data_IF_367607121022
#
_entry.id   IF_367607121022
#
_cell.length_a   1.000
_cell.length_b   1.000
_cell.length_c   1.000
_cell.angle_alpha   90.00
_cell.angle_beta   90.00
_cell.angle_gamma   90.00
#
_symmetry.space_group_name_H-M   'P 1'
#
loop_
_entity.id
_entity.type
_entity.pdbx_description
1 polymer ?
#
# COMPACT_ATOMS: atom_id res chain seq x y z
N UNK A 1 -11.12 10.51 -9.50
CA UNK A 1 -11.08 9.21 -9.60
C UNK A 1 -9.43 8.98 -9.68
N UNK A 2 -8.70 7.98 -9.15
CA UNK A 2 -7.14 8.11 -9.38
C UNK A 2 -7.28 6.89 -10.57
N UNK A 3 -6.02 7.82 -11.13
CA UNK A 3 -6.21 6.94 -13.08
C UNK A 3 -6.05 7.27 -14.02
N UNK A 4 -6.75 8.73 -14.21
CA UNK A 4 -7.01 9.51 -15.63
C UNK A 4 -6.18 10.93 -15.64
N UNK A 5 -5.19 11.16 -14.78
CA UNK A 5 -4.63 12.22 -14.83
C UNK A 5 -2.96 11.53 -13.59
N UNK A 6 -2.07 11.90 -14.38
CA UNK A 6 -0.62 12.31 -13.36
C UNK A 6 -1.06 12.68 -11.85
N UNK A 7 -1.15 12.14 -10.82
CA UNK A 7 -0.85 12.36 -9.19
C UNK A 7 0.22 11.96 -8.39
N UNK A 8 0.55 12.55 -7.88
CA UNK A 8 1.43 12.78 -6.86
C UNK A 8 1.00 11.42 -5.63
N UNK A 9 1.49 10.47 -5.22
CA UNK A 9 1.46 9.95 -3.57
C UNK A 9 1.59 10.94 -2.56
N UNK A 10 1.99 11.92 -2.60
CA UNK A 10 2.52 13.05 -1.57
C UNK A 10 2.45 14.11 -1.97
N UNK A 11 2.03 15.40 -1.17
CA UNK A 11 2.32 16.61 -1.71
C UNK A 11 3.29 17.01 -1.97
N UNK A 12 3.10 17.70 -3.65
CA UNK A 12 4.40 18.27 -3.89
C UNK A 12 5.29 19.16 -3.77
N UNK A 13 4.88 19.76 -2.88
CA UNK A 13 5.41 21.29 -2.07
C UNK A 13 5.74 20.53 -0.79
N UNK A 14 5.53 19.47 -0.78
CA UNK A 14 6.65 18.69 0.93
C UNK A 14 7.87 18.35 0.11
N UNK A 15 8.98 19.09 -0.06
CA UNK A 15 10.30 18.73 -0.20
C UNK A 15 10.62 17.86 0.60
N UNK A 16 11.47 16.53 -0.28
CA UNK A 16 11.43 15.39 0.64
C UNK A 16 10.72 14.64 1.19
N UNK A 17 9.21 14.51 0.65
CA UNK A 17 7.91 13.84 0.85
C UNK A 17 7.73 12.56 -0.18
N UNK A 18 8.41 12.46 -1.51
CA UNK A 18 7.81 11.88 -2.51
C UNK A 18 8.71 10.25 -2.08
N UNK A 19 7.32 9.50 -2.06
CA UNK A 19 7.62 8.02 -1.85
C UNK A 19 8.01 7.57 -2.76
N UNK A 20 9.92 7.17 -3.30
CA UNK A 20 10.04 6.32 -3.86
C UNK A 20 9.62 4.50 -3.52
N UNK A 21 9.20 4.42 -4.82
CA UNK A 21 8.65 2.44 -4.36
C UNK A 21 9.68 2.06 -5.13
N UNK A 22 9.70 0.62 -4.63
CA UNK A 22 10.50 -0.29 -4.91
C UNK A 22 9.30 -1.71 -6.04
N UNK A 23 8.61 -1.55 -5.54
CA UNK A 23 6.97 -2.57 -5.80
C UNK A 23 5.89 -2.19 -5.87
N UNK A 24 5.56 -2.06 -7.34
CA UNK A 24 3.90 -1.59 -7.06
C UNK A 24 3.03 -2.52 -7.70
N UNK A 25 1.98 -3.25 -7.35
CA UNK A 25 0.52 -3.86 -7.78
C UNK A 25 -0.72 -2.94 -7.74
N UNK A 26 -1.31 -4.00 -8.04
CA UNK A 26 -2.81 -3.70 -8.07
C UNK A 26 -3.65 -5.01 -7.44
N UNK A 27 -5.03 -4.23 -6.81
CA UNK A 27 -5.93 -5.12 -6.40
C UNK A 27 -6.95 -4.54 -7.33
N UNK A 28 -8.33 -4.81 -6.86
CA UNK A 28 -9.55 -4.52 -7.42
C UNK A 28 -9.84 -2.77 -7.61
N UNK A 29 -9.72 -3.13 -5.75
CA UNK A 29 -10.47 -1.76 -5.13
C UNK A 29 -8.98 -0.68 -5.07
N UNK A 30 -7.75 -1.26 -5.36
CA UNK A 30 -6.82 -0.64 -4.47
C UNK A 30 -5.27 -0.32 -5.43
N UNK A 31 -4.65 0.51 -5.34
CA UNK A 31 -3.30 0.47 -5.76
C UNK A 31 -2.33 0.15 -4.53
N UNK A 32 -1.67 -0.60 -4.61
CA UNK A 32 -0.88 -1.16 -3.39
C UNK A 32 0.94 -1.07 -3.62
N UNK A 33 1.96 -0.58 -3.10
CA UNK A 33 3.01 -0.52 -3.36
C UNK A 33 3.88 -0.69 -1.68
N UNK A 34 4.93 -0.94 -1.84
CA UNK A 34 6.36 -1.42 -1.45
C UNK A 34 7.40 0.45 -1.30
N UNK A 35 7.18 1.19 -0.75
CA UNK A 35 8.42 1.93 -0.49
C UNK A 35 9.86 1.72 -0.18
N UNK A 36 10.60 2.53 -0.37
CA UNK A 36 12.30 2.36 -0.31
C UNK A 36 12.68 1.91 1.46
N UNK A 37 11.18 2.57 2.31
CA UNK A 37 11.73 1.80 3.92
C UNK A 37 10.64 0.02 3.88
N UNK A 38 10.71 -0.48 2.79
CA UNK A 38 9.77 -1.74 3.21
C UNK A 38 8.86 -1.26 3.97
N UNK A 39 8.07 -0.20 3.92
CA UNK A 39 6.23 -0.27 4.37
C UNK A 39 5.14 -0.21 3.11
N UNK A 40 4.40 -0.75 3.48
CA UNK A 40 2.87 -1.11 2.79
C UNK A 40 1.98 -0.07 2.35
N UNK A 41 2.42 0.74 1.69
CA UNK A 41 1.32 1.77 0.72
C UNK A 41 0.03 1.74 0.19
N UNK A 42 -1.23 2.38 0.11
CA UNK A 42 -2.05 2.28 0.00
C UNK A 42 -2.85 3.53 -1.22
N UNK A 43 -3.67 3.32 -2.13
CA UNK A 43 -4.10 4.41 -2.49
C UNK A 43 -5.55 3.73 -3.17
N UNK A 44 -6.95 4.20 -2.54
CA UNK A 44 -8.01 3.26 -3.09
C UNK A 44 -8.41 4.01 -4.30
N UNK A 45 -8.67 3.42 -5.06
CA UNK A 45 -9.26 3.65 -6.26
C UNK A 45 -10.38 4.75 -6.64
N UNK A 46 -11.29 4.55 -5.19
CA UNK A 46 -12.47 5.91 -5.18
C UNK A 46 -11.72 6.84 -4.77
N UNK A 47 -10.74 6.80 -3.38
CA UNK A 47 -10.00 7.90 -2.89
C UNK A 47 -8.90 8.60 -3.43
N UNK A 48 -9.61 10.44 -3.69
CA UNK A 48 -8.84 11.44 -3.91
C UNK A 48 -7.17 11.39 -3.25
N UNK A 49 -6.76 11.10 -2.66
CA UNK A 49 -5.58 10.79 -2.06
C UNK A 49 -5.28 9.70 -1.45
N UNK A 50 -3.69 9.28 -1.02
CA UNK A 50 -3.65 7.71 -0.96
C UNK A 50 -3.96 7.78 0.75
N UNK A 51 -4.03 6.75 1.29
CA UNK A 51 -3.91 6.01 2.98
C UNK A 51 -3.34 6.79 3.17
N UNK A 52 -3.93 7.81 4.43
CA UNK A 52 -3.29 8.15 5.56
C UNK A 52 -4.22 7.68 7.12
N UNK A 53 -3.04 7.12 8.04
CA UNK A 53 -4.21 7.00 9.21
C UNK A 53 -3.79 8.26 10.00
N UNK A 54 -5.27 8.81 10.16
CA UNK A 54 -4.97 9.47 11.44
C UNK A 54 -4.42 9.96 12.96
N UNK A 55 -3.92 8.76 13.53
CA UNK A 55 -3.48 8.91 14.67
C UNK A 55 -1.81 8.43 14.50
N UNK A 56 -1.53 7.83 13.29
CA UNK A 56 -0.33 6.85 13.44
C UNK A 56 -0.20 7.27 11.81
N UNK A 57 0.34 8.67 11.68
CA UNK A 57 1.28 8.82 10.08
C UNK A 57 2.09 8.01 9.35
N UNK A 58 2.72 6.66 10.14
CA UNK A 58 3.73 6.18 9.94
C UNK A 58 2.75 4.53 9.18
N UNK A 59 1.77 4.66 9.45
CA UNK A 59 0.97 3.68 8.83
C UNK A 59 0.06 4.19 7.36
N UNK A 60 0.32 3.75 6.71
CA UNK A 60 0.59 4.09 4.81
C UNK A 60 -0.68 2.82 4.27
N UNK A 61 -0.94 1.86 5.19
CA UNK A 61 -1.84 0.85 4.70
C UNK A 61 -3.18 0.68 6.00
N UNK A 62 -4.13 0.06 5.95
CA UNK A 62 -5.14 -0.38 6.90
C UNK A 62 -4.55 -1.34 7.39
N UNK A 63 -4.56 -2.44 6.62
CA UNK A 63 -4.09 -4.11 7.13
C UNK A 63 -2.44 -3.90 7.96
N UNK A 64 -1.64 -2.72 7.94
CA UNK A 64 -0.59 -2.76 8.30
C UNK A 64 -0.58 -3.49 9.94
N UNK A 65 -1.42 -3.28 10.96
CA UNK A 65 -1.28 -3.87 12.30
C UNK A 65 -1.92 -5.25 12.14
N UNK A 66 -2.88 -5.33 11.40
CA UNK A 66 -3.78 -7.11 10.89
C UNK A 66 -2.69 -7.62 10.86
N UNK A 67 -1.91 -7.59 9.96
CA UNK A 67 -1.28 -8.36 9.34
C UNK A 67 0.63 -8.07 10.39
N UNK A 68 0.31 -7.84 11.04
CA UNK A 68 1.75 -7.25 12.03
C UNK A 68 3.45 -6.38 11.47
N UNK A 69 2.74 -5.43 10.43
CA UNK A 69 3.93 -5.00 9.59
C UNK A 69 4.55 -3.85 10.10
N UNK A 70 4.38 -3.39 11.67
CA UNK A 70 5.39 -2.26 11.87
C UNK A 70 6.62 -2.64 12.27
N UNK A 71 6.93 -3.89 12.42
CA UNK A 71 8.80 -4.14 12.92
C UNK A 71 9.14 -4.66 11.74
N UNK A 72 8.21 -5.19 10.40
CA UNK A 72 9.22 -6.06 9.30
C UNK A 72 9.09 -5.07 7.95
N UNK A 73 10.08 -5.63 7.57
CA UNK A 73 11.20 -4.54 6.10
C UNK A 73 10.06 -5.88 5.12
N UNK A 74 9.12 -5.19 4.24
CA UNK A 74 8.67 -5.92 3.50
C UNK A 74 9.99 -5.75 1.87
N UNK A 75 10.27 -6.71 1.27
CA UNK A 75 11.10 -7.03 0.17
C UNK A 75 10.49 -7.34 -0.82
N UNK A 76 9.26 -8.13 -1.04
CA UNK A 76 8.76 -8.55 -2.37
C UNK A 76 7.10 -8.30 -2.27
N UNK A 77 6.58 -8.11 -3.74
CA UNK A 77 5.15 -8.30 -3.59
C UNK A 77 4.58 -8.67 -4.59
N UNK A 78 3.69 -9.35 -4.55
CA UNK A 78 2.85 -9.70 -5.64
C UNK A 78 2.12 -10.14 -5.57
N UNK A 79 1.00 -9.71 -6.75
CA UNK A 79 -0.44 -9.32 -6.51
C UNK A 79 -1.31 -9.10 -7.92
N UNK A 80 -2.72 -9.92 -7.69
CA UNK A 80 -3.28 -9.99 -8.86
C UNK A 80 -4.69 -9.37 -8.70
N UNK A 81 -5.99 -8.97 -8.78
CA UNK A 81 -6.77 -8.54 -9.44
C UNK A 81 -8.29 -9.14 -8.04
N UNK A 82 -7.31 -10.30 -7.27
CA UNK A 82 -8.08 -10.74 -6.52
C UNK A 82 -7.24 -10.93 -4.82
N UNK A 83 -6.48 -10.80 -4.66
CA UNK A 83 -4.96 -11.48 -4.09
C UNK A 83 -3.82 -10.72 -4.18
N UNK A 84 -3.14 -10.76 -2.72
CA UNK A 84 -1.67 -9.57 -2.45
C UNK A 84 -1.35 -10.79 -1.94
N UNK A 85 -0.13 -10.68 -1.99
CA UNK A 85 1.17 -11.62 -1.38
C UNK A 85 2.56 -10.84 -0.85
N UNK A 86 3.17 -10.85 0.03
CA UNK A 86 4.22 -10.20 0.50
C UNK A 86 5.18 -10.85 1.29
N UNK A 87 6.31 -11.05 0.89
CA UNK A 87 7.64 -11.21 1.77
C UNK A 87 8.77 -9.91 2.54
N UNK A 88 8.92 -10.22 3.84
CA UNK A 88 9.88 -9.67 4.49
C UNK A 88 11.22 -10.06 4.74
N UNK A 89 11.87 -9.46 5.01
CA UNK A 89 13.26 -9.79 5.42
C UNK A 89 13.44 -10.53 6.30
N UNK A 90 12.68 -10.88 7.10
CA UNK A 90 12.55 -12.04 8.34
C UNK A 90 11.82 -13.23 7.86
N UNK A 91 11.95 -13.51 6.45
CA UNK A 91 11.58 -14.65 5.90
C UNK A 91 9.70 -14.43 6.14
N UNK A 92 9.15 -14.11 6.66
CA UNK A 92 7.33 -13.80 7.01
C UNK A 92 6.77 -14.14 5.82
N UNK A 93 5.61 -14.70 5.66
CA UNK A 93 4.99 -14.07 3.99
C UNK A 93 3.46 -13.49 4.89
N UNK A 94 2.84 -13.00 4.51
CA UNK A 94 1.70 -12.39 4.80
C UNK A 94 1.03 -12.55 3.44
N UNK A 95 -0.92 -12.89 3.26
CA UNK A 95 -1.13 -12.44 1.86
C UNK A 95 -2.96 -12.13 2.68
N UNK A 96 -3.91 -11.54 1.64
CA UNK A 96 -4.52 -10.81 2.22
C UNK A 96 -5.72 -11.00 0.43
N UNK A 97 -7.14 -11.16 0.67
CA UNK A 97 -8.12 -10.74 -0.44
C UNK A 97 -8.33 -9.39 -0.49
N UNK A 98 -8.61 -8.73 -2.15
CA UNK A 98 -9.33 -8.00 -1.92
C UNK A 98 -11.08 -8.04 -1.40
N UNK A 99 -11.73 -7.58 -0.08
CA UNK A 99 -12.72 -7.97 -0.01
C UNK A 99 -13.84 -7.50 -0.43
N UNK A 100 -13.51 -6.15 -1.11
CA UNK A 100 -14.47 -5.66 -1.85
C UNK A 100 -15.27 -6.46 -3.09
N UNK A 101 -14.81 -7.19 -3.26
CA UNK A 101 -15.04 -8.29 -4.50
C UNK A 101 -16.47 -9.55 -3.65
N UNK A 102 -15.93 -9.62 -2.33
CA UNK A 102 -17.07 -10.55 -1.43
C UNK A 102 -18.04 -9.62 -1.17
N UNK A 103 -18.22 -8.34 -1.11
CA UNK A 103 -19.38 -7.84 -0.09
C UNK A 103 -19.82 -6.33 -1.63
N UNK A 104 -20.23 -6.77 -2.53
CA UNK A 104 -21.06 -6.73 -3.59
C UNK A 104 -22.48 -7.45 -3.68
#
# INVERSE_FOLDING_TARGET
>A
VFGDQLQFWTDPNCENSYPRFTHIACLYSELIAININGQLCQWNWQDEYPYQDSDSPHIKHPKTLLLQLMNEKIINLSANIIRASILTETNRIATWIDESLGSQ
#
